data_IF_258262220651
#
_entry.id   IF_258262220651
#
_cell.length_a   1.000
_cell.length_b   1.000
_cell.length_c   1.000
_cell.angle_alpha   90.00
_cell.angle_beta   90.00
_cell.angle_gamma   90.00
#
_symmetry.space_group_name_H-M   'P 1'
#
loop_
_entity.id
_entity.type
_entity.pdbx_description
1 polymer ?
#
# COMPACT_ATOMS: atom_id res chain seq x y z
N UNK A 1 -9.37 -23.75 -16.78
CA UNK A 1 -9.96 -24.52 -15.74
C UNK A 1 -9.06 -24.82 -14.41
N UNK A 2 -9.62 -24.00 -13.27
CA UNK A 2 -10.60 -23.70 -12.59
C UNK A 2 -10.89 -25.57 -12.28
N UNK A 3 -10.43 -25.73 -10.87
CA UNK A 3 -10.69 -26.95 -10.06
C UNK A 3 -9.17 -26.56 -8.99
N UNK A 4 -9.71 -25.26 -7.84
CA UNK A 4 -10.00 -25.79 -6.61
C UNK A 4 -10.79 -24.43 -6.09
N UNK A 5 -11.16 -24.10 -6.45
CA UNK A 5 -12.48 -22.82 -5.37
C UNK A 5 -13.52 -23.09 -6.48
N UNK A 6 -14.02 -24.20 -5.61
CA UNK A 6 -15.35 -24.94 -6.59
C UNK A 6 -16.62 -24.54 -5.28
N UNK A 7 -17.29 -23.59 -5.54
CA UNK A 7 -18.45 -23.51 -5.35
C UNK A 7 -19.01 -22.97 -3.38
N UNK A 8 -18.20 -21.98 -2.92
CA UNK A 8 -18.81 -21.05 -2.23
C UNK A 8 -18.55 -19.29 -2.80
N UNK A 9 -18.29 -19.20 -4.20
CA UNK A 9 -17.59 -18.03 -4.83
C UNK A 9 -18.95 -17.31 -5.67
N UNK A 10 -20.01 -18.27 -5.82
CA UNK A 10 -21.09 -18.14 -6.49
C UNK A 10 -22.41 -17.32 -5.99
N UNK A 11 -22.15 -16.94 -4.85
CA UNK A 11 -23.07 -15.71 -4.36
C UNK A 11 -22.63 -14.07 -4.63
N UNK A 12 -21.47 -14.14 -5.48
CA UNK A 12 -20.91 -12.67 -5.46
C UNK A 12 -21.87 -11.23 -6.42
N UNK A 13 -23.39 -11.52 -5.54
CA UNK A 13 -24.20 -10.77 -5.81
C UNK A 13 -25.04 -9.56 -5.04
N UNK A 14 -24.23 -9.95 -3.57
CA UNK A 14 -25.08 -8.98 -2.93
C UNK A 14 -24.13 -8.10 -2.24
N UNK A 15 -23.97 -6.95 -2.17
CA UNK A 15 -23.16 -5.67 -1.51
C UNK A 15 -22.75 -6.53 -0.13
N UNK A 16 -23.43 -6.67 0.70
CA UNK A 16 -23.69 -7.14 1.97
C UNK A 16 -22.06 -7.95 2.09
N UNK A 17 -22.32 -9.30 0.72
CA UNK A 17 -20.94 -9.85 0.91
C UNK A 17 -19.64 -9.27 0.78
N UNK A 18 -19.73 -8.36 -0.02
CA UNK A 18 -18.46 -7.40 -0.34
C UNK A 18 -17.81 -7.04 1.00
N UNK A 19 -18.82 -6.50 1.21
CA UNK A 19 -19.02 -5.47 3.22
C UNK A 19 -18.20 -6.62 3.79
N UNK A 20 -19.13 -7.84 3.68
CA UNK A 20 -18.69 -8.93 4.93
C UNK A 20 -17.31 -9.62 4.86
N UNK A 21 -16.67 -9.92 3.61
CA UNK A 21 -15.36 -9.93 3.13
C UNK A 21 -14.47 -8.22 3.57
N UNK A 22 -14.32 -7.58 3.32
CA UNK A 22 -13.65 -6.83 3.81
C UNK A 22 -13.82 -6.91 5.32
N UNK A 23 -14.73 -6.59 6.10
CA UNK A 23 -14.82 -6.39 7.47
C UNK A 23 -14.23 -8.28 7.78
N UNK A 24 -14.21 -9.21 7.56
CA UNK A 24 -13.57 -10.06 7.77
C UNK A 24 -12.52 -9.83 7.65
N UNK A 25 -11.15 -9.84 6.50
CA UNK A 25 -10.11 -9.74 5.83
C UNK A 25 -9.78 -8.40 7.10
N UNK A 26 -10.12 -7.45 7.16
CA UNK A 26 -10.02 -6.66 8.36
C UNK A 26 -9.41 -6.69 9.68
N UNK A 27 -10.28 -7.84 9.98
CA UNK A 27 -10.75 -8.43 11.75
C UNK A 27 -9.72 -9.46 11.36
N UNK A 28 -9.45 -9.82 10.64
CA UNK A 28 -8.36 -11.41 10.69
C UNK A 28 -7.01 -10.56 10.77
N UNK A 29 -6.72 -9.54 10.09
CA UNK A 29 -5.10 -8.71 9.96
C UNK A 29 -5.42 -7.93 11.38
N UNK A 30 -6.37 -7.43 11.60
CA UNK A 30 -6.21 -7.21 13.39
C UNK A 30 -5.65 -7.76 13.94
N UNK A 31 -6.26 -8.81 14.44
CA UNK A 31 -6.34 -9.62 14.90
C UNK A 31 -4.42 -10.01 14.95
N UNK A 32 -4.16 -10.81 13.97
CA UNK A 32 -2.67 -10.13 13.32
C UNK A 32 -1.76 -9.78 13.80
N UNK A 33 -2.17 -8.45 13.65
CA UNK A 33 -1.50 -7.25 14.17
C UNK A 33 -1.14 -7.48 15.83
N UNK A 34 -1.84 -7.98 16.57
CA UNK A 34 -2.38 -8.33 17.92
C UNK A 34 -1.77 -9.49 18.47
N UNK A 35 -0.83 -10.38 17.62
CA UNK A 35 -0.57 -11.42 18.14
C UNK A 35 1.17 -11.18 18.34
N UNK A 36 1.82 -11.26 19.66
CA UNK A 36 3.10 -11.45 19.87
C UNK A 36 4.18 -12.36 19.08
N UNK A 37 5.00 -12.26 18.78
CA UNK A 37 6.18 -12.93 17.81
C UNK A 37 6.63 -13.91 19.07
N UNK A 38 6.88 -14.93 18.81
CA UNK A 38 7.24 -15.95 20.01
C UNK A 38 9.02 -15.77 19.85
N UNK A 39 9.49 -16.41 21.02
CA UNK A 39 11.13 -16.35 21.11
C UNK A 39 11.19 -14.39 21.93
N UNK A 40 10.30 -13.67 21.64
CA UNK A 40 10.46 -11.65 22.91
C UNK A 40 11.11 -12.72 23.89
N UNK A 41 11.79 -11.98 24.80
CA UNK A 41 11.50 -11.88 26.48
C UNK A 41 10.90 -11.47 26.37
N UNK A 42 9.87 -12.46 27.86
CA UNK A 42 8.77 -12.04 28.42
C UNK A 42 9.11 -10.59 29.58
N UNK A 43 10.30 -10.51 29.83
CA UNK A 43 11.16 -9.04 30.62
C UNK A 43 10.37 -7.92 29.68
N UNK A 44 10.58 -7.85 28.70
CA UNK A 44 10.90 -7.04 27.38
C UNK A 44 9.53 -6.45 27.15
N UNK A 45 8.51 -7.94 27.17
CA UNK A 45 7.17 -7.80 26.91
C UNK A 45 6.16 -7.09 27.78
N UNK A 46 6.99 -7.34 28.79
CA UNK A 46 5.86 -6.71 30.11
C UNK A 46 6.29 -5.46 30.26
N UNK A 47 7.12 -5.01 29.91
CA UNK A 47 7.69 -3.38 30.17
C UNK A 47 6.72 -2.59 28.75
N UNK A 48 6.58 -3.43 27.49
CA UNK A 48 6.13 -2.96 26.34
C UNK A 48 4.75 -2.83 26.49
N UNK A 49 3.86 -4.18 26.83
CA UNK A 49 2.84 -4.43 26.98
C UNK A 49 1.59 -3.04 27.84
N UNK A 50 2.47 -2.49 29.07
CA UNK A 50 1.50 -1.71 29.52
C UNK A 50 0.30 -0.55 28.68
N UNK A 51 1.06 -0.37 27.17
CA UNK A 51 0.45 0.67 26.59
C UNK A 51 -0.11 -0.41 24.95
N UNK A 52 -0.04 -1.85 25.39
CA UNK A 52 -0.66 -2.64 24.26
C UNK A 52 0.66 -3.37 23.72
N UNK A 53 0.69 -4.05 22.83
CA UNK A 53 1.61 -5.22 22.04
C UNK A 53 2.12 -3.84 20.81
N UNK A 54 3.62 -3.34 20.42
CA UNK A 54 3.99 -2.44 19.48
C UNK A 54 3.54 -3.17 18.36
N UNK A 55 2.96 -2.50 16.86
CA UNK A 55 2.99 -3.37 15.54
C UNK A 55 4.23 -4.02 14.91
N UNK A 56 5.23 -3.34 15.81
CA UNK A 56 6.33 -3.67 15.32
C UNK A 56 6.91 -4.55 15.65
N UNK A 57 6.17 -5.84 16.68
CA UNK A 57 6.83 -6.92 17.63
C UNK A 57 5.25 -7.70 17.65
N UNK A 58 4.46 -8.22 16.44
CA UNK A 58 3.51 -8.32 15.65
C UNK A 58 4.23 -9.64 14.86
N UNK A 59 3.25 -10.61 14.62
CA UNK A 59 3.08 -11.45 13.91
C UNK A 59 3.06 -10.64 12.22
N UNK A 60 2.44 -9.39 12.26
CA UNK A 60 2.50 -8.90 10.91
C UNK A 60 3.51 -7.63 11.51
N UNK A 61 4.68 -7.69 11.74
CA UNK A 61 5.09 -6.97 12.13
C UNK A 61 5.80 -6.53 10.47
N UNK A 62 6.28 -7.26 9.91
CA UNK A 62 6.73 -7.12 8.03
C UNK A 62 5.56 -6.10 7.30
N UNK A 63 4.12 -6.58 7.74
CA UNK A 63 2.76 -6.05 7.39
C UNK A 63 3.27 -6.76 5.43
N UNK A 64 2.31 -5.45 4.74
CA UNK A 64 2.82 -5.68 3.54
C UNK A 64 3.46 -5.07 2.67
N UNK A 65 4.90 -4.76 3.47
CA UNK A 65 5.97 -4.40 2.70
C UNK A 65 6.40 -4.85 1.63
N UNK A 66 6.72 -6.44 2.32
CA UNK A 66 7.72 -7.58 0.91
C UNK A 66 6.38 -7.83 -0.59
N UNK A 67 4.95 -7.68 -0.10
CA UNK A 67 4.22 -8.39 -0.66
C UNK A 67 4.15 -6.59 -1.68
N UNK A 68 4.40 -5.35 -1.18
CA UNK A 68 4.18 -3.78 -2.21
C UNK A 68 4.60 -4.07 -3.15
N UNK A 69 6.22 -4.50 -2.42
CA UNK A 69 7.72 -4.80 -3.38
C UNK A 69 7.61 -5.66 -4.69
N UNK A 70 6.88 -7.18 -4.24
CA UNK A 70 6.68 -7.73 -5.08
C UNK A 70 6.13 -7.43 -6.17
N UNK A 71 5.05 -6.75 -5.58
CA UNK A 71 4.13 -6.53 -6.77
C UNK A 71 4.34 -5.39 -7.72
N UNK A 72 5.20 -4.25 -7.01
CA UNK A 72 5.40 -3.35 -7.59
C UNK A 72 6.39 -3.70 -8.92
N UNK A 73 7.16 -4.75 -8.71
CA UNK A 73 8.34 -5.30 -9.50
C UNK A 73 7.14 -5.97 -10.63
N UNK A 74 6.50 -6.70 -10.02
CA UNK A 74 5.14 -7.33 -11.13
C UNK A 74 5.12 -6.16 -11.86
N UNK A 75 4.25 -5.09 -11.39
CA UNK A 75 3.85 -4.32 -12.62
C UNK A 75 4.87 -3.27 -13.04
N UNK A 76 5.79 -3.08 -12.86
CA UNK A 76 6.70 -2.91 -13.91
C UNK A 76 7.11 -3.83 -15.32
N UNK A 77 7.24 -4.88 -14.65
CA UNK A 77 7.40 -5.96 -15.62
C UNK A 77 5.79 -6.13 -16.58
N UNK A 78 4.99 -6.00 -16.22
CA UNK A 78 3.62 -5.22 -17.13
C UNK A 78 3.56 -4.27 -17.79
N UNK A 79 4.63 -3.49 -17.47
CA UNK A 79 4.51 -1.88 -18.33
C UNK A 79 5.58 -2.47 -18.76
N UNK A 80 6.94 -2.93 -18.98
CA UNK A 80 7.76 -3.51 -20.11
C UNK A 80 7.09 -4.60 -21.13
N UNK A 81 6.80 -5.69 -20.52
CA UNK A 81 6.43 -6.88 -21.25
C UNK A 81 5.02 -6.91 -21.08
N UNK A 82 4.31 -6.08 -22.34
CA UNK A 82 2.80 -6.44 -21.59
C UNK A 82 2.48 -7.83 -21.96
N UNK A 83 3.15 -8.69 -23.02
CA UNK A 83 2.75 -10.30 -23.29
C UNK A 83 2.03 -10.91 -22.09
N UNK A 84 2.91 -10.35 -20.55
CA UNK A 84 2.89 -11.68 -19.50
C UNK A 84 1.18 -10.75 -18.43
N UNK A 85 0.76 -9.70 -18.69
CA UNK A 85 0.23 -9.08 -18.02
C UNK A 85 -0.88 -10.44 -17.57
N UNK A 86 -1.45 -11.25 -18.12
CA UNK A 86 -2.30 -12.32 -17.67
C UNK A 86 -1.53 -13.77 -16.97
N UNK A 87 0.19 -13.87 -17.38
CA UNK A 87 0.29 -14.92 -17.12
C UNK A 87 0.24 -15.32 -15.90
N UNK A 88 -0.17 -16.91 -15.53
CA UNK A 88 0.00 -17.41 -14.32
C UNK A 88 1.16 -17.67 -13.73
N UNK A 89 2.52 -17.69 -14.66
CA UNK A 89 4.04 -17.75 -13.91
C UNK A 89 4.22 -16.19 -13.57
N UNK A 90 3.42 -15.35 -13.94
CA UNK A 90 4.24 -13.80 -13.31
C UNK A 90 3.41 -13.56 -11.31
N UNK A 91 1.76 -13.99 -11.63
CA UNK A 91 1.09 -14.03 -10.14
C UNK A 91 1.83 -14.58 -9.41
N UNK A 92 2.73 -16.28 -9.81
CA UNK A 92 2.86 -17.09 -8.71
C UNK A 92 4.36 -16.44 -8.21
N UNK A 93 4.67 -15.66 -9.50
CA UNK A 93 6.53 -15.23 -9.51
C UNK A 93 6.36 -14.27 -8.13
N UNK A 94 5.33 -12.96 -8.63
CA UNK A 94 5.18 -12.05 -7.60
C UNK A 94 5.11 -12.58 -6.06
N UNK A 95 4.19 -13.48 -5.93
CA UNK A 95 4.09 -14.57 -4.68
C UNK A 95 5.38 -14.96 -3.77
N UNK A 96 5.76 -15.67 -4.90
CA UNK A 96 7.27 -16.65 -4.79
C UNK A 96 8.61 -15.20 -3.87
N UNK A 97 8.78 -13.99 -4.76
CA UNK A 97 9.46 -13.12 -4.32
C UNK A 97 9.10 -12.20 -3.60
N UNK A 98 7.63 -12.16 -2.82
CA UNK A 98 7.30 -11.75 -1.34
C UNK A 98 7.85 -12.27 -0.75
N UNK A 99 7.62 -13.63 -0.75
CA UNK A 99 8.28 -14.48 0.41
C UNK A 99 9.91 -14.74 0.60
N UNK A 100 10.03 -14.39 -0.41
CA UNK A 100 11.80 -14.41 -0.52
C UNK A 100 12.42 -13.33 0.50
N UNK A 101 11.48 -12.18 -0.12
CA UNK A 101 11.79 -10.77 0.43
C UNK A 101 11.88 -10.86 2.10
N UNK A 102 10.52 -11.33 2.19
CA UNK A 102 9.63 -11.52 3.48
C UNK A 102 11.01 -12.57 4.37
N UNK A 103 11.22 -13.47 4.21
CA UNK A 103 12.49 -14.20 4.67
C UNK A 103 13.61 -13.35 5.30
N UNK A 104 13.84 -12.88 3.71
CA UNK A 104 15.16 -11.81 3.98
C UNK A 104 15.20 -10.99 5.18
N UNK A 105 13.85 -10.26 4.99
CA UNK A 105 14.15 -8.82 5.61
C UNK A 105 13.56 -9.97 7.56
N UNK A 106 13.07 -11.09 7.69
CA UNK A 106 12.92 -11.45 8.63
C UNK A 106 13.80 -12.21 9.00
N UNK A 107 14.92 -12.84 8.37
CA UNK A 107 16.32 -13.32 8.97
C UNK A 107 16.85 -12.18 9.58
N UNK A 108 16.96 -10.60 8.33
CA UNK A 108 17.75 -9.26 9.31
C UNK A 108 16.97 -8.86 10.43
N UNK A 109 16.33 -8.82 10.26
CA UNK A 109 15.00 -8.37 11.96
C UNK A 109 15.29 -9.30 13.10
N UNK A 110 15.70 -10.56 13.08
CA UNK A 110 15.84 -11.80 13.86
C UNK A 110 17.15 -11.65 14.76
N UNK A 111 18.37 -11.42 13.16
CA UNK A 111 19.30 -10.78 14.23
C UNK A 111 19.84 -9.67 14.54
N UNK A 112 19.12 -8.59 14.34
CA UNK A 112 19.29 -7.08 14.49
C UNK A 112 19.13 -7.21 16.23
N UNK A 113 17.65 -8.20 16.49
CA UNK A 113 16.40 -8.28 17.80
C UNK A 113 17.90 -9.21 18.93
N UNK A 114 18.82 -10.09 18.12
CA UNK A 114 18.83 -10.75 19.09
C UNK A 114 20.27 -10.22 19.29
N UNK A 115 21.18 -9.67 18.31
CA UNK A 115 22.33 -8.47 18.62
C UNK A 115 21.87 -7.56 20.09
N UNK A 116 20.49 -7.13 20.39
CA UNK A 116 19.81 -6.05 20.95
C UNK A 116 19.33 -7.00 22.30
N UNK A 117 19.90 -8.25 22.52
CA UNK A 117 19.66 -8.91 23.56
C UNK A 117 17.85 -9.38 23.95
N UNK A 118 16.96 -8.95 23.02
CA UNK A 118 15.53 -8.81 22.93
C UNK A 118 15.00 -9.99 22.83
N UNK A 119 15.86 -11.31 22.62
CA UNK A 119 15.42 -12.67 21.89
C UNK A 119 15.20 -13.26 23.65
N UNK A 120 14.46 -13.90 23.83
CA UNK A 120 14.62 -14.79 25.73
C UNK A 120 15.46 -15.53 25.33
N UNK A 121 16.04 -16.23 24.50
CA UNK A 121 17.36 -17.39 23.87
C UNK A 121 18.17 -16.83 22.37
N UNK A 122 19.33 -17.16 22.99
CA UNK A 122 20.00 -17.00 21.78
C UNK A 122 20.22 -18.55 21.01
N UNK A 123 19.42 -19.31 21.15
CA UNK A 123 19.13 -20.36 20.42
C UNK A 123 18.71 -20.38 18.99
N UNK A 124 19.49 -21.28 18.12
CA UNK A 124 19.08 -21.40 16.50
C UNK A 124 17.44 -21.51 16.63
N UNK A 125 16.91 -22.30 17.69
CA UNK A 125 15.54 -22.92 17.58
C UNK A 125 14.90 -21.21 17.89
N UNK A 126 14.88 -20.56 18.24
CA UNK A 126 14.01 -19.02 19.13
C UNK A 126 14.18 -18.19 17.72
N UNK A 127 15.18 -18.18 16.93
CA UNK A 127 15.79 -17.29 15.76
C UNK A 127 14.74 -18.03 14.60
N UNK A 128 14.67 -19.67 14.10
CA UNK A 128 14.32 -19.98 13.26
C UNK A 128 12.62 -19.94 14.10
N UNK A 129 11.63 -20.06 15.12
CA UNK A 129 10.54 -19.77 14.99
C UNK A 129 9.78 -17.92 14.96
N UNK A 130 10.94 -17.52 15.21
CA UNK A 130 10.68 -15.81 14.89
C UNK A 130 10.60 -15.47 13.77
N UNK A 131 11.48 -16.06 12.88
CA UNK A 131 11.46 -15.84 11.21
C UNK A 131 10.45 -16.65 9.99
N UNK A 132 10.45 -17.90 10.61
CA UNK A 132 8.80 -18.69 10.63
C UNK A 132 7.42 -18.12 10.94
N UNK A 133 7.58 -17.42 12.00
CA UNK A 133 6.13 -16.17 12.42
C UNK A 133 6.01 -15.43 11.62
N UNK A 134 7.23 -14.52 11.46
CA UNK A 134 7.30 -13.28 10.85
C UNK A 134 6.79 -13.74 8.95
N UNK A 135 7.77 -14.89 8.65
CA UNK A 135 7.03 -15.34 6.90
C UNK A 135 5.70 -15.87 6.63
N UNK A 136 5.28 -16.47 8.16
CA UNK A 136 3.89 -17.07 7.98
C UNK A 136 2.60 -16.30 8.19
N UNK A 137 3.16 -14.86 8.75
CA UNK A 137 2.11 -13.36 8.62
C UNK A 137 2.62 -13.04 7.42
N UNK A 138 3.36 -12.71 6.74
CA UNK A 138 3.29 -12.27 5.44
C UNK A 138 2.92 -13.47 4.61
N UNK A 139 2.59 -14.56 4.73
CA UNK A 139 1.88 -15.33 3.92
C UNK A 139 0.59 -15.48 3.87
N UNK A 140 0.26 -15.40 5.11
CA UNK A 140 -1.50 -15.04 5.32
C UNK A 140 -1.96 -14.01 4.80
N UNK A 141 -0.89 -12.79 5.00
CA UNK A 141 -1.10 -11.29 4.00
C UNK A 141 -1.48 -11.10 2.79
N UNK A 142 -0.41 -12.30 2.15
CA UNK A 142 -0.75 -12.47 1.15
C UNK A 142 -1.73 -13.09 0.41
N UNK A 143 -2.44 -14.40 1.38
CA UNK A 143 -3.46 -14.98 1.04
C UNK A 143 -4.80 -14.04 1.64
N UNK A 144 -4.68 -13.40 2.37
CA UNK A 144 -6.06 -12.43 2.66
C UNK A 144 -6.12 -11.28 1.52
N UNK A 145 -5.03 -10.40 1.07
CA UNK A 145 -4.87 -9.47 -0.05
C UNK A 145 -5.84 -10.44 -1.76
N UNK A 146 -5.63 -11.55 -1.59
CA UNK A 146 -6.46 -11.93 -2.69
C UNK A 146 -7.82 -12.11 -2.45
N UNK A 147 -8.52 -12.80 -1.39
CA UNK A 147 -10.03 -12.83 -0.92
C UNK A 147 -10.72 -11.68 -1.08
N UNK A 148 -10.55 -10.69 -1.29
CA UNK A 148 -11.00 -9.73 -1.78
C UNK A 148 -10.86 -8.55 -2.81
N UNK A 149 -11.92 -9.34 -4.03
CA UNK A 149 -12.20 -8.33 -5.46
C UNK A 149 -12.60 -7.18 -5.48
N UNK A 150 -12.46 -6.23 -5.92
CA UNK A 150 -13.55 -5.26 -6.08
C UNK A 150 -13.39 -4.76 -7.88
N UNK A 151 -14.29 -4.22 -8.29
CA UNK A 151 -14.30 -4.32 -9.70
C UNK A 151 -13.09 -3.40 -10.26
N UNK A 152 -13.22 -1.86 -9.30
CA UNK A 152 -12.11 -0.77 -10.45
C UNK A 152 -10.99 -0.81 -9.67
N UNK A 153 -10.57 -1.78 -8.49
CA UNK A 153 -9.17 -1.59 -8.00
C UNK A 153 -8.51 -3.79 -7.34
N UNK A 154 -7.17 -3.61 -7.38
CA UNK A 154 -6.94 -4.70 -6.92
C UNK A 154 -6.92 -4.98 -5.13
N UNK A 155 -8.16 -4.53 -4.98
CA UNK A 155 -8.23 -4.07 -3.32
C UNK A 155 -8.10 -4.43 -2.31
N UNK A 156 -8.06 -5.80 -2.46
CA UNK A 156 -7.60 -6.72 -1.02
C UNK A 156 -6.60 -6.50 -0.72
N UNK A 157 -5.49 -6.29 -1.17
CA UNK A 157 -3.97 -5.69 -0.85
C UNK A 157 -4.26 -4.13 -0.75
N UNK A 158 -5.07 -3.44 -1.08
CA UNK A 158 -4.61 -2.12 -0.36
C UNK A 158 -5.28 -2.11 0.59
N UNK A 159 -6.41 -2.31 0.68
CA UNK A 159 -7.47 -2.26 2.34
C UNK A 159 -6.33 -3.17 2.84
N UNK A 160 -5.53 -3.94 2.87
CA UNK A 160 -4.93 -4.28 4.36
C UNK A 160 -3.29 -3.53 4.31
N UNK A 161 -2.95 -3.02 2.93
CA UNK A 161 -2.29 -1.76 3.25
C UNK A 161 -2.69 -0.19 4.22
N UNK A 162 -3.79 0.15 3.53
CA UNK A 162 -4.59 1.18 4.59
C UNK A 162 -4.79 0.60 5.50
N UNK A 163 -4.92 -0.55 6.40
CA UNK A 163 -5.46 -0.66 7.60
C UNK A 163 -4.58 -0.11 8.46
N UNK A 164 -3.02 -0.36 8.75
CA UNK A 164 -2.39 -0.08 9.93
C UNK A 164 -2.39 1.99 9.85
N UNK A 165 -2.72 2.40 8.82
CA UNK A 165 -2.40 3.97 9.03
C UNK A 165 -3.95 4.46 9.35
N UNK A 166 -5.08 3.57 9.37
CA UNK A 166 -6.60 3.51 9.67
C UNK A 166 -6.57 3.04 11.46
N UNK A 167 -5.67 2.18 11.76
CA UNK A 167 -6.12 1.78 13.25
C UNK A 167 -4.90 2.82 14.15
N UNK A 168 -4.25 3.31 13.38
CA UNK A 168 -3.69 4.27 14.39
C UNK A 168 -3.77 5.70 14.04
N UNK A 169 -4.95 6.01 13.85
CA UNK A 169 -5.78 7.63 13.42
C UNK A 169 -6.18 7.67 15.14
N UNK A 170 -6.65 7.36 15.78
CA UNK A 170 -7.35 6.94 17.07
C UNK A 170 -6.28 7.66 17.95
N UNK A 171 -5.20 7.09 17.84
CA UNK A 171 -3.87 7.46 18.90
C UNK A 171 -2.88 8.55 18.40
N UNK A 172 -3.72 8.75 17.21
CA UNK A 172 -2.88 10.02 16.67
C UNK A 172 -3.34 11.46 17.13
N UNK A 173 -4.67 11.40 16.89
CA UNK A 173 -5.49 12.11 17.42
C UNK A 173 -5.63 12.34 18.87
N UNK A 174 -5.68 11.60 19.31
CA UNK A 174 -5.66 11.66 20.90
C UNK A 174 -3.99 12.94 21.53
N UNK A 175 -3.10 12.38 20.90
CA UNK A 175 -1.68 13.06 21.03
C UNK A 175 -1.66 14.00 20.16
N UNK A 176 -2.30 14.37 19.30
CA UNK A 176 -2.55 15.46 18.74
C UNK A 176 -3.44 16.65 19.63
N UNK A 177 -4.56 16.58 20.55
CA UNK A 177 -5.03 16.77 21.06
C UNK A 177 -4.30 17.14 22.50
N UNK A 178 -4.14 16.29 23.14
CA UNK A 178 -2.36 15.92 24.49
C UNK A 178 -1.64 17.59 23.57
N UNK A 179 -1.23 17.48 22.54
CA UNK A 179 -0.49 18.67 22.41
C UNK A 179 -0.98 20.25 22.32
N UNK A 180 -2.48 20.31 21.82
CA UNK A 180 -2.61 21.20 21.97
C UNK A 180 -3.08 21.59 23.34
N UNK A 181 -3.37 20.40 23.99
CA UNK A 181 -3.66 20.93 25.77
C UNK A 181 -2.59 21.41 26.66
N UNK A 182 -1.79 20.82 26.21
CA UNK A 182 -0.34 21.21 26.78
C UNK A 182 0.35 22.60 26.21
N UNK A 183 -0.39 22.88 25.49
CA UNK A 183 0.48 24.62 24.38
C UNK A 183 1.58 23.98 23.61
N UNK A 184 2.06 22.64 23.61
CA UNK A 184 3.04 22.58 22.67
C UNK A 184 2.99 22.78 20.99
N UNK A 185 1.83 22.51 20.73
CA UNK A 185 1.19 23.01 19.18
C UNK A 185 0.46 24.05 18.95
N UNK A 186 0.07 25.25 18.37
CA UNK A 186 -0.68 26.10 18.42
C UNK A 186 -2.21 25.71 17.61
N UNK A 187 -3.23 26.35 18.09
CA UNK A 187 -4.48 26.05 17.20
C UNK A 187 -4.03 26.24 16.08
N UNK A 188 -3.46 27.22 15.57
CA UNK A 188 -3.70 27.35 14.35
C UNK A 188 -2.37 26.49 13.34
N UNK A 189 -1.46 25.86 13.77
CA UNK A 189 -1.00 24.82 13.50
C UNK A 189 -2.37 23.04 12.90
N UNK A 190 -2.97 22.75 14.49
CA UNK A 190 -4.19 22.22 13.51
C UNK A 190 -5.19 22.37 12.70
N UNK A 191 -5.35 24.04 12.36
CA UNK A 191 -5.93 24.47 11.48
C UNK A 191 -5.41 24.02 9.67
N UNK A 192 -4.18 24.20 9.68
CA UNK A 192 -3.15 24.19 8.84
C UNK A 192 -3.10 22.79 8.48
N UNK A 193 -3.51 22.15 9.58
CA UNK A 193 -3.22 20.60 9.29
C UNK A 193 -4.25 19.85 8.99
N UNK A 194 -5.42 20.41 9.11
CA UNK A 194 -6.62 19.96 8.89
C UNK A 194 -6.50 20.12 7.50
N UNK A 195 -6.68 21.47 7.07
CA UNK A 195 -6.92 22.38 5.45
C UNK A 195 -5.85 21.52 4.56
N UNK A 196 -4.44 21.17 4.81
CA UNK A 196 -3.92 20.06 4.29
C UNK A 196 -4.23 18.81 3.91
N UNK A 197 -4.86 18.02 4.93
CA UNK A 197 -5.48 16.42 4.38
C UNK A 197 -6.54 16.85 3.98
N UNK A 198 -8.05 17.93 4.11
CA UNK A 198 -8.86 18.57 3.48
C UNK A 198 -8.83 18.29 1.89
N UNK A 199 -7.54 19.44 1.51
CA UNK A 199 -6.86 19.90 0.48
C UNK A 199 -6.83 18.39 -0.43
N UNK A 200 -5.86 17.62 0.15
CA UNK A 200 -5.23 16.53 -0.25
C UNK A 200 -5.84 15.41 -0.55
N UNK A 201 -7.09 15.44 -0.05
CA UNK A 201 -8.40 14.71 0.15
C UNK A 201 -9.04 14.64 -1.04
N UNK A 202 -9.20 16.52 -0.95
CA UNK A 202 -10.34 17.09 -2.45
C UNK A 202 -9.14 16.80 -3.73
N UNK A 203 -8.47 16.70 -3.94
CA UNK A 203 -7.39 16.63 -4.68
C UNK A 203 -7.07 15.04 -5.17
N UNK A 204 -7.02 13.99 -4.56
CA UNK A 204 -7.32 13.29 -4.66
C UNK A 204 -8.65 12.51 -5.36
N UNK A 205 -9.64 12.95 -4.65
CA UNK A 205 -10.86 12.79 -5.61
C UNK A 205 -11.05 13.00 -6.54
N UNK A 206 -10.65 14.41 -6.73
CA UNK A 206 -10.55 15.20 -8.29
C UNK A 206 -9.57 13.99 -9.52
N UNK A 207 -8.87 13.50 -9.13
CA UNK A 207 -7.83 12.98 -9.88
C UNK A 207 -8.66 11.44 -9.64
N UNK A 208 -9.32 11.04 -8.68
CA UNK A 208 -9.94 9.36 -9.08
C UNK A 208 -11.17 9.88 -10.24
N UNK A 209 -12.15 10.89 -10.12
CA UNK A 209 -13.10 11.57 -10.25
C UNK A 209 -12.69 12.03 -11.91
N UNK A 210 -11.88 12.05 -12.34
CA UNK A 210 -11.23 12.73 -14.16
C UNK A 210 -10.96 11.51 -14.33
N UNK A 211 -10.38 10.38 -13.96
CA UNK A 211 -10.17 9.44 -14.91
C UNK A 211 -10.73 8.46 -15.09
N UNK A 212 -12.49 8.14 -13.81
CA UNK A 212 -13.24 7.49 -14.03
C UNK A 212 -14.58 8.58 -15.19
N UNK A 213 -14.55 9.65 -15.32
CA UNK A 213 -15.05 10.51 -16.17
C UNK A 213 -14.65 10.41 -18.04
N UNK A 214 -13.34 10.12 -17.99
CA UNK A 214 -12.52 9.61 -19.23
C UNK A 214 -12.89 8.57 -19.32
N UNK A 215 -12.93 7.65 -18.74
CA UNK A 215 -13.40 6.19 -18.65
C UNK A 215 -14.93 6.05 -19.33
N UNK A 216 -15.44 6.54 -18.51
CA UNK A 216 -17.01 6.40 -19.24
C UNK A 216 -17.08 7.09 -20.51
N UNK A 217 -16.34 8.09 -20.90
CA UNK A 217 -16.19 8.32 -22.88
C UNK A 217 -15.87 7.23 -23.43
N UNK A 218 -14.72 6.89 -22.96
CA UNK A 218 -14.44 5.91 -23.60
C UNK A 218 -15.20 4.30 -24.19
N UNK A 219 -15.82 4.05 -22.62
CA UNK A 219 -16.70 3.32 -22.74
C UNK A 219 -17.71 3.31 -23.55
N UNK A 220 -18.93 4.20 -23.99
CA UNK A 220 -19.77 4.12 -24.91
C UNK A 220 -18.96 4.15 -26.08
N UNK A 221 -18.14 4.25 -26.62
CA UNK A 221 -17.67 3.45 -27.95
C UNK A 221 -17.41 2.14 -27.34
N UNK A 222 -18.22 0.94 -28.62
CA UNK A 222 -18.06 -0.45 -28.31
C UNK A 222 -16.78 -1.06 -28.24
N UNK A 223 -15.54 -0.46 -27.85
CA UNK A 223 -14.52 -1.16 -28.39
C UNK A 223 -14.12 -2.01 -26.53
N UNK A 224 -14.51 -1.49 -25.84
CA UNK A 224 -14.31 -1.88 -24.33
C UNK A 224 -14.22 -3.46 -24.23
N UNK A 225 -13.30 -4.40 -24.51
CA UNK A 225 -13.04 -5.74 -24.67
C UNK A 225 -13.69 -6.02 -23.39
N UNK A 226 -12.66 -5.70 -22.18
CA UNK A 226 -12.60 -6.40 -20.81
C UNK A 226 -12.54 -5.68 -19.68
N UNK A 227 -13.12 -6.09 -18.70
CA UNK A 227 -12.98 -5.52 -17.30
C UNK A 227 -11.39 -4.72 -17.32
N UNK A 228 -11.08 -3.31 -16.81
CA UNK A 228 -9.82 -3.20 -16.70
C UNK A 228 -9.47 -2.26 -15.27
N UNK A 229 -9.02 -2.63 -14.49
CA UNK A 229 -9.06 -2.04 -13.30
C UNK A 229 -8.44 -0.32 -13.19
N UNK A 230 -9.18 0.47 -13.56
CA UNK A 230 -8.87 1.83 -13.84
C UNK A 230 -8.18 2.53 -12.47
N UNK A 231 -8.37 2.59 -11.60
CA UNK A 231 -8.23 3.14 -10.38
C UNK A 231 -6.71 2.46 -9.91
N UNK A 232 -6.31 1.55 -10.81
CA UNK A 232 -4.44 1.35 -10.69
C UNK A 232 -3.53 2.30 -11.48
N UNK A 233 -4.07 3.32 -12.05
CA UNK A 233 -3.18 4.43 -12.32
C UNK A 233 -3.26 5.61 -11.66
N UNK A 234 -4.32 5.87 -10.32
CA UNK A 234 -4.41 6.34 -9.66
C UNK A 234 -3.37 6.19 -8.89
N UNK A 235 -3.54 4.88 -8.31
CA UNK A 235 -2.59 4.99 -7.07
C UNK A 235 -1.33 3.89 -7.35
N UNK A 236 -0.97 3.03 -8.47
CA UNK A 236 0.45 2.68 -9.03
C UNK A 236 1.35 3.66 -9.25
N UNK A 237 1.38 4.63 -9.63
CA UNK A 237 2.82 5.87 -10.32
C UNK A 237 3.80 6.25 -9.56
N UNK A 238 2.79 6.77 -8.58
CA UNK A 238 3.90 7.12 -7.43
C UNK A 238 4.30 6.02 -6.13
N UNK A 239 3.67 4.88 -6.28
CA UNK A 239 4.34 3.58 -5.60
C UNK A 239 5.55 3.37 -6.12
N UNK A 240 5.30 3.25 -8.00
CA UNK A 240 6.45 2.10 -8.62
C UNK A 240 7.48 3.40 -8.97
N UNK A 241 7.14 4.92 -8.52
CA UNK A 241 8.08 5.87 -8.77
C UNK A 241 8.83 6.01 -7.41
N UNK A 242 8.43 5.57 -6.13
CA UNK A 242 8.82 5.40 -4.79
C UNK A 242 9.81 4.34 -4.91
N UNK A 243 9.13 3.13 -5.68
CA UNK A 243 10.02 1.89 -4.86
C UNK A 243 11.40 1.71 -6.18
N UNK A 244 11.37 2.45 -7.53
CA UNK A 244 11.97 2.40 -8.77
C UNK A 244 13.06 3.51 -8.16
N UNK A 245 13.05 4.70 -7.68
CA UNK A 245 14.08 5.50 -6.97
C UNK A 245 14.70 4.77 -5.43
N UNK A 246 13.82 3.88 -5.19
CA UNK A 246 14.46 3.38 -4.20
C UNK A 246 15.68 2.58 -4.44
N UNK A 247 15.13 1.63 -5.63
CA UNK A 247 16.45 0.95 -6.24
C UNK A 247 17.34 1.16 -6.97
N UNK A 248 17.29 2.56 -7.73
CA UNK A 248 17.83 3.44 -8.48
C UNK A 248 19.20 3.92 -7.16
N UNK A 249 19.29 3.71 -6.47
CA UNK A 249 20.32 4.16 -4.87
C UNK A 249 20.48 3.13 -4.71
N UNK A 250 20.27 1.58 -4.75
CA UNK A 250 21.12 0.58 -4.23
C UNK A 250 22.34 0.37 -4.77
N UNK A 251 22.93 0.25 -6.22
CA UNK A 251 23.99 0.85 -6.94
C UNK A 251 24.96 1.59 -6.35
N UNK A 252 24.30 2.41 -5.90
CA UNK A 252 25.30 3.47 -5.19
C UNK A 252 26.08 3.14 -4.34
N UNK A 253 24.85 2.64 -3.13
CA UNK A 253 25.02 2.54 -1.71
C UNK A 253 26.05 1.13 -1.73
N UNK A 254 25.96 0.51 -2.61
CA UNK A 254 26.56 -1.21 -2.92
C UNK A 254 28.22 -0.61 -3.40
N UNK A 255 28.31 0.47 -4.43
CA UNK A 255 29.41 0.69 -5.34
C UNK A 255 30.31 1.58 -4.39
N UNK A 256 29.74 3.15 -4.02
CA UNK A 256 30.32 3.92 -3.23
C UNK A 256 29.75 4.29 -1.79
N UNK A 257 29.77 3.27 -0.76
CA UNK A 257 28.80 3.73 0.42
C UNK A 257 29.60 4.79 1.24
N UNK A 258 30.75 5.78 0.92
CA UNK A 258 31.54 6.63 1.48
C UNK A 258 30.83 8.00 0.88
N UNK A 259 30.56 7.57 -0.31
CA UNK A 259 30.33 9.07 -1.09
C UNK A 259 28.51 9.12 -1.20
N UNK A 260 27.69 8.24 -0.36
CA UNK A 260 26.48 8.61 0.40
C UNK A 260 26.10 9.95 0.97
N UNK A 261 25.55 10.87 0.53
CA UNK A 261 25.38 12.40 0.80
C UNK A 261 24.41 12.02 2.19
N UNK A 262 24.67 13.47 3.17
CA UNK A 262 23.71 13.27 3.83
C UNK A 262 22.40 12.62 4.10
N UNK A 263 21.38 12.30 5.16
CA UNK A 263 20.12 12.00 4.46
C UNK A 263 19.62 13.23 4.30
N UNK A 264 19.35 14.68 4.58
CA UNK A 264 18.99 15.36 3.68
C UNK A 264 18.84 15.16 1.95
N UNK A 265 20.04 15.22 1.86
CA UNK A 265 20.24 14.97 -0.04
C UNK A 265 19.78 13.33 -0.31
N UNK A 266 19.82 12.32 0.33
CA UNK A 266 19.31 11.17 0.13
C UNK A 266 17.64 11.55 0.00
N UNK A 267 16.93 11.95 1.25
CA UNK A 267 15.84 12.76 0.79
C UNK A 267 15.16 13.50 -0.12
N UNK A 268 16.31 14.18 -0.62
CA UNK A 268 15.65 15.38 -1.86
C UNK A 268 16.13 14.58 -3.45
N UNK A 269 17.37 13.66 -3.01
CA UNK A 269 16.98 12.67 -4.18
C UNK A 269 16.22 11.90 -4.50
N UNK A 270 15.44 11.05 -3.34
CA UNK A 270 14.49 10.43 -3.57
C UNK A 270 13.03 11.09 -4.39
N UNK A 271 12.78 12.29 -3.78
CA UNK A 271 11.88 12.83 -3.94
C UNK A 271 11.45 13.33 -5.25
N UNK A 272 12.75 14.31 -5.80
CA UNK A 272 12.94 14.25 -6.95
C UNK A 272 12.63 13.47 -8.24
N UNK A 273 13.59 12.02 -8.03
CA UNK A 273 13.77 10.91 -8.57
C UNK A 273 12.17 10.31 -8.53
N UNK A 274 11.04 10.81 -7.65
CA UNK A 274 9.95 9.99 -7.99
C UNK A 274 9.19 11.26 -7.94
N UNK A 275 9.66 12.51 -8.77
CA UNK A 275 8.73 13.24 -8.85
C UNK A 275 8.68 13.00 -10.48
N UNK A 276 9.76 12.84 -10.88
CA UNK A 276 10.72 12.38 -12.60
C UNK A 276 9.90 11.14 -13.03
N UNK A 277 9.86 10.37 -12.02
CA UNK A 277 9.43 8.71 -12.51
C UNK A 277 7.60 8.71 -12.47
N UNK A 278 7.13 9.76 -11.77
CA UNK A 278 5.39 9.73 -11.59
C UNK A 278 4.93 9.55 -12.73
N UNK A 279 5.16 10.92 -13.86
CA UNK A 279 4.69 11.09 -15.03
C UNK A 279 4.75 9.80 -16.14
N UNK A 280 6.54 9.56 -15.89
CA UNK A 280 6.23 8.35 -16.79
C UNK A 280 5.70 6.94 -16.85
N UNK A 281 5.53 6.60 -15.27
CA UNK A 281 4.32 5.61 -14.97
C UNK A 281 3.47 5.88 -15.55
N UNK A 282 2.64 7.04 -15.39
CA UNK A 282 1.23 7.18 -15.99
C UNK A 282 1.46 7.14 -17.20
N UNK A 283 2.19 8.03 -17.95
CA UNK A 283 2.60 7.10 -19.64
C UNK A 283 2.00 6.28 -19.77
N UNK A 284 3.48 5.22 -18.97
CA UNK A 284 3.42 4.10 -19.55
C UNK A 284 1.67 3.24 -19.37
N UNK A 285 0.87 3.58 -18.01
CA UNK A 285 0.21 2.99 -18.16
C UNK A 285 -1.09 3.47 -19.00
N UNK A 286 -0.74 4.64 -19.80
CA UNK A 286 -1.63 4.62 -20.93
C UNK A 286 -1.07 3.53 -22.14
N UNK A 287 -0.50 3.39 -22.30
CA UNK A 287 0.09 2.07 -23.38
C UNK A 287 -0.42 0.90 -22.72
N UNK A 288 -0.45 0.43 -21.76
CA UNK A 288 -1.51 -1.06 -21.20
C UNK A 288 -3.03 -0.90 -21.33
N UNK A 289 -3.65 0.54 -20.93
CA UNK A 289 -4.89 0.84 -20.89
C UNK A 289 -5.64 1.00 -22.49
N UNK A 290 -4.58 1.54 -23.51
CA UNK A 290 -4.78 1.77 -25.10
C UNK A 290 -5.14 0.00 -25.61
N UNK A 291 -4.55 -0.89 -25.33
CA UNK A 291 -4.14 -2.34 -25.58
C UNK A 291 -5.22 -2.92 -25.16
N UNK A 292 -6.16 -2.48 -24.03
CA UNK A 292 -7.40 -3.20 -23.50
C UNK A 292 -8.39 -2.29 -24.21
N UNK A 293 -8.19 -1.12 -25.10
CA UNK A 293 -9.69 -0.48 -25.96
C UNK A 293 -9.82 0.14 -25.35
N UNK A 294 -9.16 0.63 -24.01
CA UNK A 294 -9.47 2.17 -23.39
C UNK A 294 -8.41 3.54 -23.79
N UNK A 295 -9.39 4.33 -23.80
CA UNK A 295 -8.65 5.73 -24.66
C UNK A 295 -8.89 6.59 -23.63
N UNK A 296 -7.38 6.84 -22.19
CA UNK A 296 -7.28 7.78 -21.99
C UNK A 296 -6.70 9.19 -22.78
N UNK A 297 -7.50 9.86 -21.96
CA UNK A 297 -7.10 11.81 -22.66
C UNK A 297 -5.93 12.05 -22.11
N UNK A 298 -5.41 12.22 -22.74
CA UNK A 298 -4.16 13.26 -22.44
C UNK A 298 -3.62 14.56 -21.53
N UNK A 299 -4.84 15.29 -21.61
CA UNK A 299 -5.07 16.37 -20.58
C UNK A 299 -5.81 15.75 -19.17
N UNK A 300 -6.59 14.61 -19.01
CA UNK A 300 -6.35 14.10 -18.03
C UNK A 300 -5.18 13.39 -17.66
N UNK A 301 -3.96 12.69 -18.38
CA UNK A 301 -3.18 11.93 -17.52
C UNK A 301 -2.03 12.95 -17.00
N UNK A 302 -2.17 14.25 -17.95
CA UNK A 302 -1.43 15.27 -17.02
C UNK A 302 -1.89 15.88 -15.80
N UNK A 303 -2.78 16.07 -15.96
CA UNK A 303 -3.31 16.54 -14.45
C UNK A 303 -3.50 15.25 -13.69
N UNK A 304 -3.41 14.19 -13.75
CA UNK A 304 -3.23 12.79 -12.88
C UNK A 304 -1.82 12.83 -12.33
N UNK A 305 -0.86 13.22 -13.51
CA UNK A 305 0.40 13.32 -12.91
C UNK A 305 1.03 14.32 -12.06
N UNK A 306 -0.01 15.73 -12.18
CA UNK A 306 0.48 16.77 -10.94
C UNK A 306 -0.21 16.56 -10.06
N UNK A 307 -1.41 15.98 -10.49
CA UNK A 307 -1.70 16.09 -8.64
C UNK A 307 -1.02 15.06 -8.06
N UNK A 308 -0.73 14.07 -8.56
CA UNK A 308 0.30 12.96 -7.89
C UNK A 308 1.83 13.66 -7.35
N UNK A 309 2.45 14.49 -8.40
CA UNK A 309 3.58 15.03 -8.42
C UNK A 309 3.29 16.12 -6.81
N UNK A 310 2.05 16.79 -6.71
CA UNK A 310 1.80 17.80 -5.99
C UNK A 310 1.62 16.77 -4.58
N UNK A 311 0.54 16.13 -4.39
CA UNK A 311 0.39 14.84 -3.34
C UNK A 311 1.66 14.65 -2.33
N UNK A 312 2.40 14.13 -3.47
CA UNK A 312 3.58 13.33 -2.84
C UNK A 312 4.96 13.98 -2.34
N UNK A 313 5.01 15.28 -3.07
CA UNK A 313 5.84 16.24 -2.73
C UNK A 313 5.29 17.27 -1.37
N UNK A 314 4.44 17.69 -2.10
CA UNK A 314 4.00 18.54 -0.69
C UNK A 314 3.32 17.90 -0.09
N UNK A 315 2.90 17.12 0.11
CA UNK A 315 3.12 16.39 1.59
C UNK A 315 4.36 15.73 2.09
N UNK A 316 5.33 15.59 1.96
CA UNK A 316 6.31 15.31 2.32
C UNK A 316 7.05 16.94 3.08
N UNK A 317 7.31 17.54 2.19
CA UNK A 317 7.38 18.87 2.19
C UNK A 317 6.54 19.97 3.55
N UNK A 318 5.23 19.58 3.39
CA UNK A 318 4.56 19.99 4.72
C UNK A 318 4.70 18.97 6.08
N UNK A 319 5.07 17.56 5.82
CA UNK A 319 4.55 17.20 7.42
C UNK A 319 6.65 17.35 7.70
N UNK A 320 7.32 17.99 6.97
CA UNK A 320 8.76 18.85 7.40
C UNK A 320 8.77 19.66 8.21
N UNK A 321 7.38 20.54 8.10
CA UNK A 321 7.62 21.72 8.62
C UNK A 321 6.44 21.92 9.81
N UNK A 322 5.60 20.83 9.65
CA UNK A 322 4.25 20.78 10.62
C UNK A 322 5.24 19.85 11.83
N UNK A 323 5.13 20.70 13.17
CA UNK A 323 5.36 19.90 14.59
C UNK A 323 4.19 19.40 15.02
N UNK A 324 2.78 19.07 14.24
CA UNK A 324 2.25 18.22 14.78
C UNK A 324 2.08 16.92 14.06
N UNK A 325 1.92 15.87 14.42
CA UNK A 325 2.18 14.43 13.29
C UNK A 325 0.86 14.37 12.81
N UNK A 326 1.32 14.78 11.47
CA UNK A 326 -0.02 14.43 10.63
C UNK A 326 -0.35 12.82 9.94
N UNK A 327 -1.35 12.39 10.01
CA UNK A 327 -1.83 11.16 10.52
C UNK A 327 -1.73 10.36 8.98
N UNK A 328 -1.71 10.96 8.17
CA UNK A 328 -2.09 10.82 6.38
C UNK A 328 -1.11 11.28 5.73
N UNK A 329 -0.30 10.47 4.99
CA UNK A 329 0.67 10.83 3.48
C UNK A 329 -0.03 10.99 2.30
N UNK A 330 0.44 11.64 1.31
CA UNK A 330 -0.39 12.18 -0.03
C UNK A 330 -0.82 10.59 -0.41
N UNK A 331 0.32 10.05 -0.19
CA UNK A 331 0.21 8.50 -0.90
C UNK A 331 -1.03 7.99 -0.46
N UNK A 332 -0.90 8.31 1.07
CA UNK A 332 -1.99 7.76 1.53
C UNK A 332 -3.88 7.81 1.48
N UNK A 333 -3.74 9.17 1.23
CA UNK A 333 -4.93 9.78 0.87
C UNK A 333 -5.72 9.23 -0.80
N UNK A 334 -4.34 9.10 -1.23
CA UNK A 334 -4.85 8.45 -3.09
C UNK A 334 -5.21 7.30 -2.97
N UNK A 335 -4.57 6.40 -2.00
CA UNK A 335 -4.71 5.02 -1.94
C UNK A 335 -6.55 4.83 -0.79
N UNK A 336 -6.70 5.71 -0.10
CA UNK A 336 -7.97 5.67 1.06
C UNK A 336 -8.93 6.35 -0.43
N UNK A 337 -8.64 7.13 -0.92
CA UNK A 337 -9.38 7.13 -1.96
C UNK A 337 -9.94 6.77 -3.10
N UNK A 338 -9.08 5.83 -3.91
CA UNK A 338 -9.36 4.82 -4.48
C UNK A 338 -10.09 3.85 -3.92
N UNK A 339 -9.55 3.62 -2.78
CA UNK A 339 -10.56 2.11 -2.10
C UNK A 339 -11.70 2.48 -1.86
N UNK A 340 -12.03 3.67 -1.12
CA UNK A 340 -13.55 4.40 -0.88
C UNK A 340 -14.31 4.23 -1.79
N UNK A 341 -13.63 5.03 -3.32
CA UNK A 341 -15.00 4.81 -4.58
C UNK A 341 -14.66 3.29 -4.73
N UNK A 342 -13.85 2.36 -5.11
CA UNK A 342 -14.25 1.06 -5.65
C UNK A 342 -14.95 0.23 -4.58
N UNK A 343 -15.11 0.65 -3.19
CA UNK A 343 -16.09 -0.11 -2.37
C UNK A 343 -17.27 0.91 -2.48
N UNK A 344 -17.44 2.10 -2.80
CA UNK A 344 -19.09 2.31 -3.08
C UNK A 344 -19.42 2.38 -4.85
N UNK A 345 -18.35 2.20 -5.89
CA UNK A 345 -18.63 1.11 -6.95
C UNK A 345 -19.24 -0.16 -6.85
N UNK A 346 -18.85 -1.34 -5.73
CA UNK A 346 -18.96 -2.12 -5.70
C UNK A 346 -20.52 -2.59 -4.76
N UNK A 347 -21.15 -1.53 -4.63
CA UNK A 347 -22.24 -1.40 -3.84
C UNK A 347 -22.73 -0.43 -4.22
N UNK A 348 -22.81 -0.13 -5.54
CA UNK A 348 -24.02 0.55 -6.01
C UNK A 348 -24.52 -0.42 -7.54
N UNK A 349 -23.34 -0.84 -7.82
CA UNK A 349 -23.55 -2.21 -9.25
C UNK A 349 -23.15 -3.25 -8.96
N UNK A 350 -23.75 -4.06 -7.75
CA UNK A 350 -23.93 -5.35 -7.51
C UNK A 350 -24.00 -6.43 -8.72
N UNK A 351 -23.01 -6.80 -9.24
CA UNK A 351 -23.23 -7.66 -10.66
C UNK A 351 -24.36 -8.73 -10.33
N UNK A 352 -25.07 -8.15 -11.60
CA UNK A 352 -25.73 -9.15 -12.49
C UNK A 352 -24.97 -10.29 -12.77
N UNK A 353 -24.91 -11.36 -12.21
CA UNK A 353 -24.33 -12.69 -12.62
C UNK A 353 -24.02 -12.56 -14.11
N UNK A 354 -22.83 -12.72 -14.22
CA UNK A 354 -22.37 -12.97 -15.80
C UNK A 354 -21.60 -14.37 -15.55
N UNK A 355 -22.96 -15.19 -16.57
CA UNK A 355 -22.58 -16.51 -16.70
C UNK A 355 -21.43 -16.45 -17.98
N UNK A 356 -19.87 -17.00 -17.31
CA UNK A 356 -18.57 -17.50 -18.13
C UNK A 356 -18.68 -18.88 -18.61
#
# INVERSE_FOLDING_TARGET
MSVMVDKMSAQQGRPLAVIGQVLLVSLVAIIGWNIALPGLDPSFMAARTADGIPSQLSLLALGVGPILTALALGQIIRLLVPRVENSLVLVIGEGVVALLLAASQAYAISEAMSAMGILADDGHFALLGFVASLLGGTAVVLFLSRRVVLPSLVAGFWILWLLPALMGLPAQFSLSFDLLRTGAVTGSQLLVTLAVIAIGAALSIFATRAVMISYDKSAASETVKRHVPLLNIVVWPPLLAASAGGFLLTPLAFLAPDSLPDASWLKVYVLATTAILIPIFVFGYRRLFSRNGVILLTPTLLMLAAVQIVLVLGGAFILEKLAMPVPLSGTTLLVLVAVGYALAEALRRPRSTFEV
#
